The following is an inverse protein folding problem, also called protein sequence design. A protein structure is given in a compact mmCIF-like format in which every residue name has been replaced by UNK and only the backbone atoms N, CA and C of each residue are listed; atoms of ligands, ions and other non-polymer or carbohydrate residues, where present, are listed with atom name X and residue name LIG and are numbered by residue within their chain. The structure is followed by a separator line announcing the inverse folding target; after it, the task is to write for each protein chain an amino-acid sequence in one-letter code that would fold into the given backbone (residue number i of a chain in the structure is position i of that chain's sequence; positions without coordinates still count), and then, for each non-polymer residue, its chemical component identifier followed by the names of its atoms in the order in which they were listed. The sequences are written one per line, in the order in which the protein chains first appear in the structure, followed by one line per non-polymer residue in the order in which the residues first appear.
data_IF_190647901844
#
_entry.id   IF_190647901844
#
_cell.length_a   1.000
_cell.length_b   1.000
_cell.length_c   1.000
_cell.angle_alpha   90.00
_cell.angle_beta   90.00
_cell.angle_gamma   90.00
#
_symmetry.space_group_name_H-M   'P 1'
#
loop_
_entity.id
_entity.type
_entity.pdbx_description
1 polymer ?
#
# COMPACT_ATOMS: atom_id res chain seq x y z
N UNK A 1 -35.04 65.10 -1.94
CA UNK A 1 -34.02 64.55 -1.15
C UNK A 1 -33.95 63.22 -0.53
N UNK A 2 -35.01 62.32 -1.99
CA UNK A 2 -34.74 61.42 -1.95
C UNK A 2 -33.95 59.81 -2.41
N UNK A 3 -34.30 60.78 -3.99
CA UNK A 3 -33.57 60.17 -4.78
C UNK A 3 -32.23 60.24 -4.78
N UNK A 4 -31.05 60.77 -3.83
CA UNK A 4 -30.07 60.21 -3.68
C UNK A 4 -29.54 59.22 -2.36
N UNK A 5 -30.38 58.93 -1.63
CA UNK A 5 -30.49 57.72 -1.15
C UNK A 5 -30.63 56.47 -1.35
N UNK A 6 -31.64 56.29 -2.40
CA UNK A 6 -31.76 55.25 -3.60
C UNK A 6 -30.93 54.68 -4.04
N UNK A 7 -30.01 55.54 -4.64
CA UNK A 7 -29.09 55.48 -5.77
C UNK A 7 -27.82 54.95 -4.49
N UNK A 8 -27.76 55.40 -3.28
CA UNK A 8 -26.47 54.55 -2.62
C UNK A 8 -26.83 53.68 -1.92
N UNK A 9 -28.09 52.88 -1.89
CA UNK A 9 -28.91 51.52 -1.46
C UNK A 9 -28.41 50.57 -2.28
N UNK A 10 -28.80 51.28 -3.63
CA UNK A 10 -28.31 50.55 -4.57
C UNK A 10 -27.14 49.71 -5.17
N UNK A 11 -25.93 50.86 -5.24
CA UNK A 11 -24.66 50.77 -5.60
C UNK A 11 -24.45 49.65 -4.13
N UNK A 12 -24.82 49.58 -2.81
CA UNK A 12 -24.56 48.99 -1.93
C UNK A 12 -24.95 47.43 -1.75
N UNK A 13 -26.13 47.54 -2.82
CA UNK A 13 -27.01 46.20 -3.20
C UNK A 13 -25.80 45.75 -4.17
N UNK A 14 -25.64 46.29 -5.07
CA UNK A 14 -24.53 45.63 -6.55
C UNK A 14 -23.63 45.44 -5.62
N UNK A 15 -22.64 46.07 -4.84
CA UNK A 15 -21.42 45.89 -4.53
C UNK A 15 -21.48 44.39 -3.56
N UNK A 16 -22.35 43.86 -2.37
CA UNK A 16 -22.48 43.21 -1.87
C UNK A 16 -23.09 41.80 -2.73
N UNK A 17 -23.48 42.01 -3.66
CA UNK A 17 -24.08 40.70 -4.53
C UNK A 17 -22.73 40.06 -5.52
N UNK A 18 -22.12 41.19 -6.11
CA UNK A 18 -20.92 41.16 -6.63
C UNK A 18 -19.70 40.41 -5.40
N UNK A 19 -19.47 40.79 -4.27
CA UNK A 19 -19.14 40.42 -3.23
C UNK A 19 -19.39 38.77 -2.74
N UNK A 20 -20.67 38.73 -2.74
CA UNK A 20 -20.99 37.24 -2.74
C UNK A 20 -20.63 36.70 -3.74
N UNK A 21 -20.60 36.39 -4.89
CA UNK A 21 -20.03 35.87 -5.94
C UNK A 21 -18.82 35.29 -5.90
N UNK A 22 -17.85 36.89 -5.44
CA UNK A 22 -16.19 36.63 -5.57
C UNK A 22 -15.94 35.22 -4.16
N UNK A 23 -16.61 35.81 -2.99
CA UNK A 23 -16.47 34.88 -2.15
C UNK A 23 -17.02 33.31 -2.70
N UNK A 24 -17.97 33.23 -3.23
CA UNK A 24 -18.44 31.81 -3.72
C UNK A 24 -17.48 31.04 -4.73
N UNK A 25 -16.95 31.72 -5.89
CA UNK A 25 -16.09 31.18 -6.56
C UNK A 25 -15.28 30.76 -6.37
N UNK A 26 -14.23 31.64 -5.21
CA UNK A 26 -12.67 31.30 -4.64
C UNK A 26 -13.29 29.88 -3.46
N UNK A 27 -14.58 29.92 -2.79
CA UNK A 27 -14.97 28.56 -2.32
C UNK A 27 -14.87 27.39 -3.02
N UNK A 28 -15.66 27.77 -4.29
CA UNK A 28 -15.87 26.50 -4.96
C UNK A 28 -14.15 26.20 -5.47
N UNK A 29 -13.62 27.31 -5.84
CA UNK A 29 -11.95 26.76 -6.51
C UNK A 29 -11.14 26.23 -5.19
N UNK A 30 -11.13 26.74 -3.86
CA UNK A 30 -10.60 25.86 -3.01
C UNK A 30 -11.02 24.59 -2.41
N UNK A 31 -12.43 24.23 -2.61
CA UNK A 31 -13.03 23.10 -2.44
C UNK A 31 -12.69 22.36 -3.26
N UNK A 32 -12.40 22.54 -5.09
CA UNK A 32 -12.17 22.31 -6.02
C UNK A 32 -10.65 21.80 -5.88
N UNK A 33 -10.29 22.36 -6.30
CA UNK A 33 -8.20 22.54 -5.83
C UNK A 33 -7.98 21.14 -4.29
N UNK A 34 -8.78 21.79 -3.10
CA UNK A 34 -8.24 20.91 -2.36
C UNK A 34 -9.12 19.43 -2.46
N UNK A 35 -9.99 18.82 -2.96
CA UNK A 35 -10.22 18.00 -3.35
C UNK A 35 -9.61 17.17 -4.18
N UNK A 36 -9.17 17.83 -5.40
CA UNK A 36 -8.04 17.31 -6.08
C UNK A 36 -6.57 17.26 -5.52
N UNK A 37 -6.01 17.68 -5.11
CA UNK A 37 -5.14 18.01 -4.19
C UNK A 37 -4.62 17.15 -2.95
N UNK A 38 -5.65 16.98 -2.34
CA UNK A 38 -5.61 15.90 -0.99
C UNK A 38 -5.66 14.66 -1.34
N UNK A 39 -6.96 14.61 -2.15
CA UNK A 39 -7.13 13.02 -3.07
C UNK A 39 -5.53 12.14 -3.44
N UNK A 40 -4.99 13.43 -4.12
CA UNK A 40 -3.71 12.66 -4.83
C UNK A 40 -2.35 12.52 -4.06
N UNK A 41 -2.14 13.29 -3.03
CA UNK A 41 -1.38 13.54 -2.27
C UNK A 41 -1.37 12.61 -0.69
N UNK A 42 -2.78 12.65 -0.61
CA UNK A 42 -3.27 11.60 0.63
C UNK A 42 -2.52 10.23 0.04
N UNK A 43 -3.65 9.70 -1.60
CA UNK A 43 -3.21 8.79 -1.44
C UNK A 43 -2.13 7.80 -1.53
N UNK A 44 -1.07 8.86 -2.34
CA UNK A 44 0.56 8.31 -2.22
C UNK A 44 1.30 8.65 -1.18
N UNK A 45 0.97 8.98 -0.01
CA UNK A 45 1.46 8.72 1.65
C UNK A 45 0.58 7.75 2.01
N UNK A 46 -0.40 7.19 2.17
CA UNK A 46 -1.06 6.12 2.51
C UNK A 46 -0.43 4.93 1.78
N UNK A 47 -0.63 4.86 0.23
CA UNK A 47 -0.10 3.74 -0.18
C UNK A 47 1.09 3.48 -0.30
N UNK A 48 2.41 4.42 0.26
CA UNK A 48 3.43 4.17 0.52
C UNK A 48 3.81 3.24 1.90
N UNK A 49 2.73 3.81 2.91
CA UNK A 49 2.74 3.22 4.32
C UNK A 49 1.73 2.14 4.20
N UNK A 50 0.93 1.78 3.36
CA UNK A 50 0.62 0.41 3.16
C UNK A 50 1.34 -0.58 2.70
N UNK A 51 2.63 -0.15 1.73
CA UNK A 51 3.42 -0.75 1.18
C UNK A 51 4.31 -1.37 2.91
N UNK A 52 4.80 -0.42 3.21
CA UNK A 52 5.69 -1.09 4.33
C UNK A 52 5.07 -1.85 5.52
N UNK A 53 3.92 -1.92 5.79
CA UNK A 53 2.78 -2.95 6.75
C UNK A 53 2.81 -3.66 6.09
N UNK A 54 2.74 -4.15 4.45
CA UNK A 54 2.84 -5.19 3.71
C UNK A 54 3.82 -6.02 3.53
N UNK A 55 4.98 -5.31 3.73
CA UNK A 55 6.54 -6.01 3.89
C UNK A 55 6.68 -6.09 4.76
N UNK A 56 6.05 -5.81 6.19
CA UNK A 56 6.40 -6.25 7.73
C UNK A 56 5.44 -7.31 7.79
N UNK A 57 4.07 -7.60 7.64
CA UNK A 57 3.37 -9.12 8.03
C UNK A 57 3.85 -10.21 6.78
N UNK A 58 4.58 -9.77 5.36
CA UNK A 58 5.24 -10.73 4.68
C UNK A 58 6.36 -10.87 5.49
N UNK A 59 7.18 -10.17 5.50
CA UNK A 59 8.32 -11.28 6.32
C UNK A 59 8.32 -11.89 7.55
N UNK A 60 7.12 -11.26 8.91
CA UNK A 60 6.98 -11.98 9.52
C UNK A 60 6.19 -13.25 9.10
N UNK A 61 5.26 -13.14 8.17
CA UNK A 61 4.43 -14.71 7.77
C UNK A 61 5.12 -15.54 7.20
N UNK A 62 6.09 -14.82 6.36
CA UNK A 62 7.22 -16.23 5.83
C UNK A 62 7.83 -16.35 6.82
N UNK A 63 8.95 -15.71 7.84
CA UNK A 63 9.79 -15.95 8.83
C UNK A 63 8.67 -17.18 9.36
N UNK A 64 7.66 -16.97 9.61
CA UNK A 64 7.30 -17.85 10.73
C UNK A 64 7.18 -19.68 9.92
N UNK A 65 6.41 -19.19 8.62
CA UNK A 65 6.38 -20.11 7.85
C UNK A 65 7.36 -21.23 7.56
N UNK A 66 9.02 -20.30 7.72
CA UNK A 66 10.15 -20.99 7.26
C UNK A 66 10.25 -22.05 8.51
N UNK A 67 10.13 -21.74 9.81
CA UNK A 67 10.65 -22.33 10.89
C UNK A 67 9.60 -23.68 11.04
N UNK A 68 8.18 -23.42 10.69
CA UNK A 68 7.14 -24.44 10.42
C UNK A 68 7.89 -25.56 9.64
N UNK A 69 8.47 -24.89 8.01
CA UNK A 69 8.72 -25.86 7.20
C UNK A 69 10.51 -26.64 8.06
N UNK A 70 11.31 -25.67 8.16
CA UNK A 70 11.71 -26.44 9.27
C UNK A 70 11.67 -28.00 10.07
N UNK A 71 10.90 -27.42 11.37
CA UNK A 71 10.39 -28.48 12.17
C UNK A 71 9.09 -29.29 11.51
N UNK A 72 8.81 -29.62 10.34
CA UNK A 72 7.68 -30.35 9.95
C UNK A 72 8.38 -30.96 8.95
N UNK A 73 9.27 -30.88 7.78
CA UNK A 73 10.17 -31.24 6.46
C UNK A 73 10.31 -32.41 7.03
N UNK A 74 11.27 -33.03 7.58
CA UNK A 74 11.77 -34.43 8.06
C UNK A 74 13.43 -34.37 6.79
N UNK A 75 13.25 -33.19 6.44
CA UNK A 75 14.25 -33.43 4.95
C UNK A 75 15.84 -33.73 5.43
N UNK A 76 16.24 -34.51 4.89
CA UNK A 76 17.82 -35.15 5.19
C UNK A 76 18.75 -34.69 4.50
N UNK A 77 18.61 -33.33 3.27
CA UNK A 77 19.30 -32.66 2.08
C UNK A 77 18.81 -31.15 2.23
N UNK A 78 19.55 -30.79 2.14
CA UNK A 78 19.49 -28.81 1.46
C UNK A 78 18.21 -28.84 0.73
N UNK A 79 18.73 -29.60 -0.87
CA UNK A 79 17.56 -29.45 -1.91
C UNK A 79 16.31 -29.76 -1.76
N UNK A 80 15.75 -30.80 -0.86
CA UNK A 80 14.84 -30.95 -0.47
C UNK A 80 14.35 -29.93 0.29
N UNK A 81 14.93 -29.31 1.85
CA UNK A 81 14.46 -28.62 2.36
C UNK A 81 14.29 -27.12 1.85
N UNK A 82 14.93 -26.44 0.97
CA UNK A 82 14.71 -25.82 0.05
C UNK A 82 13.58 -25.61 -1.22
N UNK A 83 13.41 -26.38 -1.75
CA UNK A 83 12.01 -27.33 -2.38
C UNK A 83 10.94 -27.00 -1.73
N UNK A 84 10.80 -27.58 -0.85
CA UNK A 84 9.85 -27.53 0.24
C UNK A 84 9.46 -26.19 0.60
N UNK A 85 10.35 -24.94 1.06
CA UNK A 85 10.19 -23.77 1.62
C UNK A 85 9.94 -23.04 0.45
N UNK A 86 10.41 -23.26 -0.73
CA UNK A 86 9.91 -22.62 -2.03
C UNK A 86 8.00 -22.94 -2.03
N UNK A 87 8.01 -24.36 -2.06
CA UNK A 87 6.19 -24.48 -2.44
C UNK A 87 6.02 -24.00 -1.65
N UNK A 88 6.37 -24.08 -0.29
CA UNK A 88 5.15 -23.04 0.80
C UNK A 88 4.92 -22.04 0.68
N UNK A 89 5.86 -20.93 0.03
CA UNK A 89 6.10 -20.03 -0.15
C UNK A 89 5.30 -19.39 -1.41
N UNK A 90 5.18 -20.34 -2.50
CA UNK A 90 4.30 -20.01 -3.68
C UNK A 90 2.80 -20.41 -3.25
N UNK A 91 2.21 -21.55 -2.10
CA UNK A 91 0.89 -21.80 -1.85
C UNK A 91 0.73 -20.76 -0.67
N UNK A 92 1.76 -19.95 0.23
CA UNK A 92 0.93 -18.76 0.33
C UNK A 92 1.01 -17.55 -0.08
N UNK A 93 1.87 -17.27 -0.79
CA UNK A 93 1.63 -16.29 -2.10
C UNK A 93 0.01 -16.23 -2.77
N UNK A 94 -0.24 -17.52 -3.22
CA UNK A 94 -1.96 -17.80 -4.14
C UNK A 94 -2.82 -17.24 -2.93
N UNK A 95 -2.75 -17.83 -1.82
CA UNK A 95 -3.55 -17.48 -0.55
C UNK A 95 -3.28 -16.05 -0.30
N UNK A 96 -2.37 -15.40 0.04
CA UNK A 96 -2.16 -13.59 0.14
C UNK A 96 -2.67 -13.12 -0.80
N UNK A 97 -2.22 -13.15 -2.27
CA UNK A 97 -3.10 -12.92 -3.40
C UNK A 97 -4.50 -12.93 -3.33
N UNK A 98 -4.88 -13.70 -3.29
CA UNK A 98 -6.52 -14.11 -3.10
C UNK A 98 -7.19 -13.53 -1.88
N UNK A 99 -6.92 -13.10 -1.27
CA UNK A 99 -7.34 -12.15 0.24
C UNK A 99 -7.12 -10.83 -0.11
N UNK A 100 -5.79 -10.55 -0.42
CA UNK A 100 -5.21 -9.14 -0.76
C UNK A 100 -6.78 -8.53 -1.93
N UNK A 101 -6.81 -9.31 -2.95
CA UNK A 101 -7.82 -9.00 -3.92
C UNK A 101 -9.02 -8.89 -3.56
N UNK A 102 -9.94 -9.43 -2.73
CA UNK A 102 -10.87 -9.45 -2.38
C UNK A 102 -10.92 -7.89 -1.22
N UNK A 103 -9.93 -7.84 -0.35
CA UNK A 103 -9.71 -6.74 0.94
C UNK A 103 -9.59 -5.77 0.21
N UNK A 104 -8.49 -5.55 -0.62
CA UNK A 104 -7.67 -3.97 -0.92
C UNK A 104 -7.94 -3.65 -2.81
N UNK A 105 -7.78 -2.73 -3.03
CA UNK A 105 -7.56 -2.09 -4.09
C UNK A 105 -6.24 -2.91 -5.11
N UNK A 106 -5.77 -3.07 -4.00
CA UNK A 106 -3.69 -3.68 -4.43
C UNK A 106 -3.67 -4.85 -4.77
N UNK A 107 -3.14 -5.21 -5.57
CA UNK A 107 -2.82 -6.20 -5.93
C UNK A 107 -0.98 -6.82 -5.25
N UNK A 108 -1.18 -7.73 -4.69
CA UNK A 108 0.18 -7.96 -4.01
C UNK A 108 0.62 -9.44 -4.24
N UNK A 109 1.93 -9.45 -4.94
CA UNK A 109 2.44 -10.54 -5.78
C UNK A 109 3.73 -11.09 -5.46
N UNK A 110 4.04 -12.22 -4.91
CA UNK A 110 5.83 -12.05 -4.13
C UNK A 110 6.10 -13.37 -5.52
N UNK A 111 7.40 -12.77 -6.04
CA UNK A 111 8.12 -13.36 -7.24
C UNK A 111 9.41 -13.87 -6.83
N UNK A 112 10.18 -14.56 -7.87
CA UNK A 112 11.80 -14.46 -7.56
C UNK A 112 12.23 -15.45 -6.20
N UNK A 113 11.47 -16.55 -5.51
CA UNK A 113 11.69 -16.67 -4.46
C UNK A 113 12.77 -18.44 -4.52
N UNK A 114 13.77 -17.63 -3.90
CA UNK A 114 14.94 -18.07 -3.60
C UNK A 114 15.72 -18.32 -2.37
N UNK A 115 15.55 -20.05 -2.22
CA UNK A 115 15.76 -20.61 -0.47
C UNK A 115 17.17 -20.52 -0.39
N UNK A 116 17.90 -20.97 0.87
CA UNK A 116 19.12 -21.26 1.06
C UNK A 116 19.30 -21.99 2.38
N UNK A 117 20.07 -23.08 2.80
CA UNK A 117 19.60 -23.58 3.58
C UNK A 117 21.63 -23.75 3.59
N UNK A 118 21.66 -24.06 5.28
CA UNK A 118 23.33 -24.44 5.62
C UNK A 118 24.01 -25.43 5.56
N UNK A 119 25.28 -25.81 5.86
CA UNK A 119 25.19 -26.80 5.60
C UNK A 119 24.79 -27.86 6.93
N UNK A 120 24.22 -27.84 7.76
CA UNK A 120 23.09 -28.35 8.09
C UNK A 120 21.17 -28.41 7.53
N UNK A 121 20.50 -29.07 7.25
CA UNK A 121 19.09 -29.10 6.87
C UNK A 121 18.56 -28.25 7.59
N UNK A 122 18.74 -26.85 7.77
CA UNK A 122 18.20 -25.43 8.54
C UNK A 122 18.73 -24.45 7.12
N UNK A 123 16.96 -23.84 7.19
CA UNK A 123 17.12 -22.58 6.24
C UNK A 123 17.87 -21.10 6.97
N UNK A 124 18.91 -20.97 5.84
CA UNK A 124 19.62 -19.93 6.35
C UNK A 124 18.60 -18.28 6.52
N UNK A 125 18.10 -18.29 5.21
CA UNK A 125 17.51 -17.24 4.49
C UNK A 125 16.41 -17.39 3.17
N UNK A 126 15.54 -16.98 2.83
CA UNK A 126 14.88 -16.73 1.67
C UNK A 126 14.77 -15.65 1.00
N UNK A 127 15.43 -15.38 -0.35
CA UNK A 127 15.00 -14.03 -0.80
C UNK A 127 13.86 -13.89 -1.64
N UNK A 128 13.13 -13.17 -1.21
CA UNK A 128 11.79 -12.85 -2.27
C UNK A 128 11.86 -11.54 -2.83
N UNK A 129 10.86 -11.57 -4.15
CA UNK A 129 10.47 -10.13 -5.01
C UNK A 129 9.42 -9.82 -4.70
N UNK A 130 8.59 -9.04 -3.37
CA UNK A 130 7.31 -8.46 -3.44
C UNK A 130 6.96 -7.20 -4.04
N UNK A 131 6.52 -7.44 -4.82
CA UNK A 131 4.98 -6.71 -5.92
C UNK A 131 3.83 -5.95 -5.79
N UNK A 132 3.95 -4.61 -5.14
CA UNK A 132 2.53 -4.65 -4.79
C UNK A 132 2.16 -3.28 -6.24
N UNK A 133 1.14 -3.94 -6.65
CA UNK A 133 0.52 -3.18 -7.81
C UNK A 133 -0.90 -2.79 -7.43
N UNK A 134 -0.62 -1.44 -7.73
CA UNK A 134 -2.03 -0.52 -7.41
C UNK A 134 -2.43 0.44 -8.87
N UNK A 135 -3.80 0.91 -8.97
CA UNK A 135 -4.22 1.37 -9.56
C UNK A 135 -3.59 2.73 -10.10
N UNK A 136 -2.31 3.37 -8.94
CA UNK A 136 -2.00 4.52 -9.37
C UNK A 136 -0.47 4.22 -8.69
N UNK A 137 0.00 3.41 -8.31
CA UNK A 137 1.45 3.09 -7.75
C UNK A 137 1.74 1.68 -8.23
N UNK A 138 2.52 1.07 -8.65
CA UNK A 138 3.82 -0.02 -9.21
C UNK A 138 5.11 -0.09 -7.87
N UNK A 139 5.25 -0.89 -7.05
CA UNK A 139 6.38 -1.04 -5.97
C UNK A 139 6.82 -2.22 -6.33
N UNK A 140 8.30 -2.51 -6.15
CA UNK A 140 8.86 -3.73 -5.97
C UNK A 140 10.03 -3.53 -5.09
N UNK A 141 9.94 -4.45 -4.20
CA UNK A 141 11.04 -4.73 -3.17
C UNK A 141 11.74 -6.25 -2.96
N UNK A 142 12.99 -6.25 -2.95
CA UNK A 142 13.75 -7.64 -2.74
C UNK A 142 13.85 -7.58 -1.30
N UNK A 143 13.34 -9.19 -0.44
CA UNK A 143 13.29 -9.00 1.09
C UNK A 143 14.13 -10.31 0.89
N UNK A 144 14.99 -10.03 2.27
CA UNK A 144 15.68 -11.27 2.66
C UNK A 144 15.19 -11.57 3.59
N UNK A 145 14.14 -12.39 4.34
CA UNK A 145 13.86 -12.80 5.39
C UNK A 145 14.65 -14.36 5.73
N UNK A 146 14.91 -14.04 7.39
CA UNK A 146 15.16 -15.19 8.29
C UNK A 146 14.20 -15.87 8.83
N UNK A 147 14.21 -17.46 8.86
CA UNK A 147 13.40 -18.09 9.64
C UNK A 147 13.44 -17.68 11.16
N UNK A 148 12.21 -17.06 11.42
CA UNK A 148 11.88 -16.19 12.81
C UNK A 148 10.45 -15.88 12.78
N UNK A 149 10.25 -16.55 13.97
CA UNK A 149 8.34 -16.20 14.74
C UNK A 149 8.90 -15.26 15.92
N UNK A 150 8.43 -14.26 15.90
CA UNK A 150 8.16 -13.44 17.16
C UNK A 150 7.63 -13.77 18.28
#
# INVERSE_FOLDING_TARGET
MVTRRRERAQVILIGAVSLAFIILGIVVVFNGVLYTETLSSGGTSQSASDADVIEHEIDQSIGCLLVEVEDQSGASDNSTLEDQAVANISAFNTAYQNTTAHSTPAAVNIRDIEATANSDPTLENVNVTVVYDSNSLSHRRDLTIQPRCP
#
